data_IF_451109888644
#
_entry.id   IF_451109888644
#
_cell.length_a   1.000
_cell.length_b   1.000
_cell.length_c   1.000
_cell.angle_alpha   90.00
_cell.angle_beta   90.00
_cell.angle_gamma   90.00
#
_symmetry.space_group_name_H-M   'P 1'
#
loop_
_entity.id
_entity.type
_entity.pdbx_description
1 polymer ?
#
# COMPACT_ATOMS: atom_id res chain seq x y z
N UNK A 1 -13.11 -32.80 -4.09
CA UNK A 1 -12.51 -33.87 -4.53
C UNK A 1 -11.72 -33.23 -5.58
N UNK A 2 -12.52 -32.91 -6.79
CA UNK A 2 -11.65 -31.76 -8.17
C UNK A 2 -10.46 -30.99 -7.94
N UNK A 3 -10.88 -30.19 -6.82
CA UNK A 3 -9.61 -29.57 -6.68
C UNK A 3 -8.49 -29.88 -6.35
N UNK A 4 -8.72 -31.16 -4.95
CA UNK A 4 -7.19 -31.59 -4.64
C UNK A 4 -6.57 -32.26 -5.44
N UNK A 5 -7.54 -33.29 -6.81
CA UNK A 5 -6.73 -33.78 -7.51
C UNK A 5 -6.07 -32.98 -8.39
N UNK A 6 -6.74 -32.22 -9.35
CA UNK A 6 -5.96 -31.08 -9.98
C UNK A 6 -4.74 -30.58 -8.90
N UNK A 7 -4.38 -29.79 -8.15
CA UNK A 7 -3.55 -29.27 -7.64
C UNK A 7 -2.19 -31.19 -7.10
N UNK A 8 -2.69 -31.71 -6.91
CA UNK A 8 -1.38 -33.33 -6.97
C UNK A 8 -1.80 -33.63 -8.35
N UNK A 9 -1.95 -33.48 -9.54
CA UNK A 9 -1.92 -33.75 -11.08
C UNK A 9 -0.69 -32.74 -11.14
N UNK A 10 -0.83 -31.10 -10.79
CA UNK A 10 -0.13 -30.39 -11.02
C UNK A 10 1.30 -30.59 -10.54
N UNK A 11 1.61 -30.90 -9.49
CA UNK A 11 2.85 -31.08 -8.37
C UNK A 11 3.62 -32.53 -8.60
N UNK A 12 3.40 -33.20 -9.52
CA UNK A 12 3.30 -34.82 -9.91
C UNK A 12 3.65 -35.43 -11.08
N UNK A 13 3.15 -34.16 -11.87
CA UNK A 13 3.10 -34.94 -13.77
C UNK A 13 3.89 -33.65 -14.28
N UNK A 14 5.07 -33.55 -15.07
CA UNK A 14 5.62 -33.12 -15.70
C UNK A 14 5.44 -32.62 -17.14
N UNK A 15 3.71 -31.58 -17.18
CA UNK A 15 3.23 -30.58 -17.95
C UNK A 15 1.60 -29.98 -17.76
N UNK A 16 1.35 -28.91 -17.55
CA UNK A 16 1.87 -27.65 -18.68
C UNK A 16 1.46 -26.20 -17.78
N UNK A 17 2.54 -25.80 -17.06
CA UNK A 17 1.90 -24.19 -16.55
C UNK A 17 1.14 -24.53 -15.15
N UNK A 18 1.13 -24.09 -13.91
CA UNK A 18 0.67 -23.12 -12.62
C UNK A 18 -0.18 -22.91 -12.92
N UNK A 19 -1.54 -23.23 -13.04
CA UNK A 19 -2.48 -22.05 -13.37
C UNK A 19 -3.32 -21.45 -12.14
N UNK A 20 -3.21 -20.45 -12.10
CA UNK A 20 -3.71 -19.19 -11.17
C UNK A 20 -5.29 -18.46 -11.15
N UNK A 21 -5.62 -18.74 -10.43
CA UNK A 21 -7.56 -17.84 -10.78
C UNK A 21 -7.29 -16.55 -9.87
N UNK A 22 -7.34 -15.34 -10.75
CA UNK A 22 -7.77 -14.17 -10.18
C UNK A 22 -9.01 -14.07 -10.12
N UNK A 23 -9.44 -13.18 -8.92
CA UNK A 23 -10.74 -12.65 -8.67
C UNK A 23 -10.41 -10.87 -8.30
N UNK A 24 -10.59 -10.24 -9.23
CA UNK A 24 -10.44 -8.87 -9.09
C UNK A 24 -11.09 -7.82 -8.48
N UNK A 25 -11.23 -6.72 -7.69
CA UNK A 25 -11.87 -5.74 -7.12
C UNK A 25 -11.61 -4.64 -7.38
N UNK A 26 -12.38 -3.73 -8.11
CA UNK A 26 -11.65 -2.07 -8.09
C UNK A 26 -10.88 -2.00 -9.17
N UNK A 27 -11.65 -2.25 -10.75
CA UNK A 27 -10.86 -1.93 -11.85
C UNK A 27 -10.89 -0.34 -12.56
N UNK A 28 -10.43 0.83 -11.38
CA UNK A 28 -10.20 1.94 -10.74
C UNK A 28 -8.64 2.44 -11.43
N UNK A 29 -8.63 3.75 -11.44
CA UNK A 29 -7.41 3.83 -11.69
C UNK A 29 -6.58 2.60 -11.87
N UNK A 30 -5.74 2.39 -10.67
CA UNK A 30 -4.83 1.09 -9.94
C UNK A 30 -5.14 0.02 -10.69
N UNK A 31 -6.38 -0.51 -10.47
CA UNK A 31 -6.80 -1.64 -11.40
C UNK A 31 -7.13 -1.85 -12.39
N UNK A 32 -7.08 -0.77 -13.62
CA UNK A 32 -6.64 -0.57 -15.02
C UNK A 32 -5.50 -1.13 -15.34
N UNK A 33 -4.95 -0.22 -14.82
CA UNK A 33 -2.93 -0.63 -14.66
C UNK A 33 -2.70 -2.37 -14.55
N UNK A 34 -2.84 -2.05 -13.60
CA UNK A 34 -3.18 -4.07 -13.28
C UNK A 34 -3.30 -4.84 -14.55
N UNK A 35 -5.08 -4.95 -14.44
CA UNK A 35 -4.99 -5.04 -15.77
C UNK A 35 -3.98 -5.48 -17.16
N UNK A 36 -3.32 -4.20 -17.65
CA UNK A 36 -3.27 -3.50 -18.86
C UNK A 36 -1.48 -4.55 -18.58
N UNK A 37 -1.00 -4.38 -17.12
CA UNK A 37 0.09 -5.30 -16.62
C UNK A 37 -0.21 -6.64 -17.50
N UNK A 38 -1.19 -7.20 -16.52
CA UNK A 38 -1.11 -8.78 -16.77
C UNK A 38 -1.28 -8.81 -18.10
N UNK A 39 -2.14 -8.36 -19.20
CA UNK A 39 -2.32 -8.41 -20.33
C UNK A 39 -0.81 -8.49 -20.73
N UNK A 40 0.19 -7.61 -20.91
CA UNK A 40 1.31 -7.36 -21.65
C UNK A 40 2.38 -8.99 -20.69
N UNK A 41 1.94 -9.34 -20.11
CA UNK A 41 3.07 -10.20 -19.63
C UNK A 41 2.58 -10.92 -19.40
N UNK A 42 1.25 -11.62 -20.17
CA UNK A 42 1.00 -12.90 -20.23
C UNK A 42 2.01 -14.14 -21.33
N UNK A 43 2.12 -13.87 -21.82
CA UNK A 43 3.47 -14.50 -22.98
C UNK A 43 4.97 -14.84 -22.11
N UNK A 44 5.23 -13.78 -21.32
CA UNK A 44 6.76 -13.86 -20.16
C UNK A 44 6.55 -14.84 -19.32
N UNK A 45 5.13 -14.88 -18.51
CA UNK A 45 4.86 -15.42 -17.42
C UNK A 45 4.44 -16.62 -17.70
N UNK A 46 4.06 -17.43 -18.66
CA UNK A 46 3.71 -18.65 -19.13
C UNK A 46 5.26 -19.20 -19.56
N UNK A 47 5.66 -18.82 -20.78
CA UNK A 47 7.00 -18.85 -21.39
C UNK A 47 8.05 -19.12 -20.41
N UNK A 48 8.07 -18.55 -19.01
CA UNK A 48 9.63 -18.13 -17.96
C UNK A 48 9.23 -18.73 -16.57
N UNK A 49 8.14 -18.45 -16.51
CA UNK A 49 7.85 -18.80 -14.72
C UNK A 49 6.66 -20.04 -14.91
N UNK A 50 6.73 -20.36 -16.35
CA UNK A 50 5.57 -21.94 -16.00
C UNK A 50 4.17 -21.11 -15.39
N UNK A 51 4.44 -20.39 -15.33
CA UNK A 51 2.33 -19.49 -14.88
C UNK A 51 1.45 -19.48 -16.03
N UNK A 52 -0.10 -19.57 -15.57
CA UNK A 52 -0.79 -19.40 -16.71
C UNK A 52 -1.62 -18.82 -15.44
N UNK A 53 -1.85 -16.92 -15.41
CA UNK A 53 -2.62 -16.14 -15.08
C UNK A 53 -3.98 -16.49 -15.37
N UNK A 54 -5.23 -16.80 -15.16
CA UNK A 54 -6.09 -16.12 -15.42
C UNK A 54 -7.56 -15.56 -14.62
N UNK A 55 -7.65 -14.15 -14.75
CA UNK A 55 -8.52 -13.30 -14.47
C UNK A 55 -10.19 -13.76 -14.70
N UNK A 56 -10.21 -14.70 -13.61
CA UNK A 56 -11.98 -15.31 -13.74
C UNK A 56 -12.96 -14.10 -13.39
N UNK A 57 -12.73 -13.44 -12.62
CA UNK A 57 -13.83 -12.01 -12.70
C UNK A 57 -13.25 -10.41 -12.46
N UNK A 58 -13.91 -9.90 -12.89
CA UNK A 58 -13.56 -8.22 -12.60
C UNK A 58 -14.85 -7.45 -12.00
N UNK A 59 -14.93 -6.88 -10.99
CA UNK A 59 -16.04 -6.32 -10.27
C UNK A 59 -15.72 -5.03 -9.65
N UNK A 60 -16.61 -3.99 -10.16
CA UNK A 60 -16.70 -3.00 -9.61
C UNK A 60 -17.37 -2.78 -7.78
N UNK A 61 -18.29 -1.38 -7.99
CA UNK A 61 -18.88 -1.40 -6.91
C UNK A 61 -20.62 -1.06 -7.65
N UNK A 62 -20.62 -1.51 -8.85
CA UNK A 62 -22.18 -1.36 -9.47
C UNK A 62 -22.26 -2.84 -10.51
N UNK A 63 -21.18 -3.18 -11.29
CA UNK A 63 -21.45 -4.42 -12.17
C UNK A 63 -20.57 -5.77 -11.94
N UNK A 64 -20.16 -7.28 -11.80
CA UNK A 64 -19.95 -8.31 -11.79
C UNK A 64 -19.43 -8.81 -13.35
N UNK A 65 -18.07 -8.81 -14.34
CA UNK A 65 -17.97 -9.82 -14.92
C UNK A 65 -17.48 -11.03 -14.62
N UNK A 66 -17.68 -12.08 -15.08
CA UNK A 66 -17.32 -13.66 -14.89
C UNK A 66 -17.35 -14.09 -16.14
N UNK A 67 -16.29 -14.97 -16.24
CA UNK A 67 -16.17 -15.94 -17.12
C UNK A 67 -16.70 -17.05 -16.50
N UNK A 68 -17.20 -18.10 -16.70
CA UNK A 68 -17.33 -19.54 -16.81
C UNK A 68 -16.39 -20.55 -17.45
N UNK A 69 -15.97 -20.11 -18.92
CA UNK A 69 -14.46 -20.75 -18.89
C UNK A 69 -13.03 -19.89 -19.60
N UNK A 70 -12.02 -20.52 -18.99
CA UNK A 70 -10.89 -20.14 -19.83
C UNK A 70 -10.18 -18.80 -19.35
N UNK A 71 -11.01 -18.02 -18.30
CA UNK A 71 -10.77 -16.69 -18.39
C UNK A 71 -11.35 -15.23 -18.70
N UNK A 72 -11.11 -14.63 -18.73
CA UNK A 72 -11.49 -12.77 -19.36
C UNK A 72 -10.86 -12.47 -20.40
N UNK A 73 -11.25 -11.70 -21.49
CA UNK A 73 -10.65 -10.67 -22.32
C UNK A 73 -9.80 -9.51 -21.15
N UNK A 74 -8.57 -9.34 -21.29
CA UNK A 74 -8.13 -8.22 -20.71
C UNK A 74 -7.72 -7.07 -21.64
N UNK A 75 -8.47 -7.31 -23.08
CA UNK A 75 -8.63 -6.22 -23.87
C UNK A 75 -9.84 -5.33 -23.65
N UNK A 76 -10.79 -6.19 -23.62
CA UNK A 76 -12.56 -5.72 -23.86
C UNK A 76 -12.75 -5.60 -22.88
N UNK A 77 -12.37 -6.08 -21.54
CA UNK A 77 -13.65 -5.90 -20.35
C UNK A 77 -13.96 -4.67 -19.63
N UNK A 78 -13.39 -3.50 -20.23
CA UNK A 78 -14.52 -2.30 -19.88
C UNK A 78 -15.18 -1.94 -20.43
N UNK A 79 -15.65 -2.61 -21.44
CA UNK A 79 -16.97 -2.47 -22.23
C UNK A 79 -17.68 -3.66 -21.83
N UNK A 80 -17.24 -5.06 -21.62
CA UNK A 80 -17.73 -5.48 -21.13
C UNK A 80 -18.32 -5.82 -19.46
N UNK A 81 -17.81 -5.16 -18.88
CA UNK A 81 -18.03 -5.11 -17.54
C UNK A 81 -19.09 -3.79 -16.99
N UNK A 82 -19.11 -2.65 -18.11
CA UNK A 82 -20.47 -2.05 -18.23
C UNK A 82 -21.81 -2.54 -18.60
N UNK A 83 -21.74 -3.97 -19.58
CA UNK A 83 -23.11 -4.52 -19.78
C UNK A 83 -23.10 -5.69 -18.73
N UNK A 84 -22.18 -5.88 -17.89
CA UNK A 84 -22.16 -7.42 -16.69
C UNK A 84 -23.22 -7.10 -15.69
N UNK A 85 -23.96 -8.01 -15.32
CA UNK A 85 -24.97 -7.60 -14.05
C UNK A 85 -24.42 -7.03 -13.00
N UNK A 86 -25.33 -6.44 -12.22
CA UNK A 86 -24.86 -5.70 -10.80
C UNK A 86 -24.95 -7.07 -9.63
N UNK A 87 -24.07 -7.24 -8.72
CA UNK A 87 -23.73 -7.54 -7.55
C UNK A 87 -22.74 -7.54 -6.68
N UNK A 88 -23.78 -7.74 -5.29
CA UNK A 88 -23.15 -7.09 -4.71
C UNK A 88 -22.10 -7.70 -3.82
N UNK A 89 -21.19 -6.95 -3.14
CA UNK A 89 -20.03 -7.73 -2.49
C UNK A 89 -20.22 -9.22 -1.58
N UNK A 90 -21.37 -9.31 -0.83
CA UNK A 90 -21.72 -10.35 -0.29
C UNK A 90 -21.89 -11.42 -1.56
N UNK A 91 -22.70 -11.48 -2.33
CA UNK A 91 -22.52 -12.48 -3.77
C UNK A 91 -21.24 -12.55 -3.95
N UNK A 92 -20.65 -11.37 -4.49
CA UNK A 92 -18.99 -11.60 -5.03
C UNK A 92 -18.14 -12.74 -3.76
N UNK A 93 -18.46 -12.58 -2.84
CA UNK A 93 -17.58 -12.72 -2.09
C UNK A 93 -17.66 -14.77 -2.06
N UNK A 94 -19.31 -14.25 -2.09
CA UNK A 94 -19.92 -15.72 -2.19
C UNK A 94 -19.56 -16.78 -3.75
N UNK A 95 -19.71 -15.86 -4.80
CA UNK A 95 -19.09 -16.67 -6.13
C UNK A 95 -17.61 -17.09 -5.97
N UNK A 96 -16.52 -16.23 -5.61
CA UNK A 96 -15.30 -16.49 -5.04
C UNK A 96 -15.27 -17.77 -4.50
N UNK A 97 -15.66 -18.28 -3.46
CA UNK A 97 -15.99 -19.17 -2.44
C UNK A 97 -16.66 -20.60 -3.44
N UNK A 98 -17.85 -20.20 -3.88
CA UNK A 98 -18.48 -21.57 -4.65
C UNK A 98 -17.88 -22.05 -5.67
N UNK A 99 -17.13 -20.98 -6.70
CA UNK A 99 -16.17 -21.87 -7.59
C UNK A 99 -14.96 -22.28 -7.04
N UNK A 100 -14.55 -22.10 -5.99
CA UNK A 100 -13.80 -23.09 -5.62
C UNK A 100 -12.65 -23.70 -6.35
N UNK A 101 -12.09 -22.48 -6.82
CA UNK A 101 -10.88 -22.60 -7.74
C UNK A 101 -10.16 -23.29 -7.55
N UNK A 102 -8.52 -23.94 -7.60
CA UNK A 102 -7.23 -23.80 -7.20
C UNK A 102 -6.61 -22.81 -7.33
N UNK A 103 -5.79 -22.05 -6.54
CA UNK A 103 -4.70 -21.50 -6.53
C UNK A 103 -5.52 -19.55 -7.00
N UNK A 104 -6.52 -19.79 -6.42
CA UNK A 104 -7.09 -18.86 -6.50
C UNK A 104 -6.65 -17.25 -5.54
N UNK A 105 -6.59 -16.27 -5.95
CA UNK A 105 -6.21 -15.05 -5.46
C UNK A 105 -6.97 -14.09 -5.56
N UNK A 106 -7.87 -13.47 -4.58
CA UNK A 106 -8.82 -12.50 -4.47
C UNK A 106 -7.87 -10.71 -4.44
N UNK A 107 -8.18 -10.08 -5.55
CA UNK A 107 -7.28 -9.09 -5.65
C UNK A 107 -8.02 -7.81 -5.28
N UNK A 108 -7.83 -7.51 -4.00
CA UNK A 108 -8.57 -5.87 -3.57
C UNK A 108 -7.71 -4.74 -3.40
N UNK A 109 -8.32 -4.09 -4.94
CA UNK A 109 -7.96 -2.75 -5.64
C UNK A 109 -8.72 -1.53 -5.24
N UNK A 110 -9.39 -1.83 -3.80
CA UNK A 110 -10.28 -0.97 -4.00
C UNK A 110 -9.58 -0.05 -2.22
N UNK A 111 -9.98 0.98 -1.98
CA UNK A 111 -10.12 1.30 -0.38
C UNK A 111 -11.64 1.46 0.17
N UNK A 112 -12.08 0.58 -0.04
CA UNK A 112 -13.65 0.40 1.38
C UNK A 112 -13.13 -0.60 1.94
N UNK A 113 -13.57 0.23 3.30
CA UNK A 113 -13.54 -1.19 4.47
C UNK A 113 -14.43 -2.18 4.54
N UNK A 114 -15.49 -1.54 3.82
CA UNK A 114 -16.84 -3.18 3.79
C UNK A 114 -15.72 -4.49 2.74
N UNK A 115 -15.28 -3.93 1.95
CA UNK A 115 -14.13 -5.01 1.30
C UNK A 115 -13.40 -5.67 2.36
N UNK A 116 -12.56 -5.00 2.99
CA UNK A 116 -11.59 -5.42 3.76
C UNK A 116 -12.43 -6.82 4.68
N UNK A 117 -13.47 -6.37 5.16
CA UNK A 117 -14.46 -7.18 5.97
C UNK A 117 -14.23 -8.76 5.58
N UNK A 118 -14.39 -8.81 4.09
CA UNK A 118 -14.49 -9.67 3.43
C UNK A 118 -13.06 -10.81 3.38
N UNK A 119 -11.85 -10.55 4.18
CA UNK A 119 -10.73 -10.98 3.92
C UNK A 119 -10.81 -12.18 4.70
N UNK A 120 -11.24 -12.54 5.84
CA UNK A 120 -11.40 -13.36 6.44
C UNK A 120 -12.20 -14.42 6.37
N UNK A 121 -13.00 -14.23 5.58
CA UNK A 121 -14.09 -15.54 4.98
C UNK A 121 -13.27 -16.38 3.84
N UNK A 122 -12.38 -15.75 2.80
CA UNK A 122 -12.02 -16.03 1.96
C UNK A 122 -10.54 -16.75 2.19
N UNK A 123 -9.57 -16.28 3.16
CA UNK A 123 -8.79 -16.69 3.82
C UNK A 123 -9.04 -18.63 4.45
N UNK A 124 -10.03 -18.44 5.26
CA UNK A 124 -10.62 -19.89 5.49
C UNK A 124 -10.86 -20.74 4.59
N UNK A 125 -11.06 -20.14 3.19
CA UNK A 125 -11.42 -21.08 2.12
C UNK A 125 -10.41 -21.79 1.19
N UNK A 126 -9.17 -20.81 1.68
CA UNK A 126 -7.74 -20.95 0.91
C UNK A 126 -7.55 -20.16 -0.08
N UNK A 127 -8.41 -19.35 -0.29
CA UNK A 127 -8.11 -18.11 -1.21
C UNK A 127 -7.09 -17.31 -0.68
N UNK A 128 -6.20 -17.17 -1.35
CA UNK A 128 -5.21 -15.79 -1.01
C UNK A 128 -5.44 -14.54 -1.43
N UNK A 129 -5.10 -13.38 -0.30
CA UNK A 129 -5.43 -12.07 -0.36
C UNK A 129 -4.19 -11.25 -0.89
N UNK A 130 -4.78 -9.93 -1.87
CA UNK A 130 -3.47 -9.02 -2.83
C UNK A 130 -4.03 -7.98 -2.30
N UNK A 131 -3.74 -7.09 -1.36
CA UNK A 131 -4.77 -6.00 -1.19
C UNK A 131 -3.78 -4.69 -1.11
N UNK A 132 -4.39 -3.72 -2.11
CA UNK A 132 -3.94 -2.56 -2.29
C UNK A 132 -4.67 -1.62 -0.76
N UNK A 133 -5.95 -2.00 -0.27
CA UNK A 133 -5.97 -1.26 0.80
C UNK A 133 -5.90 -1.55 2.39
N UNK A 134 -5.30 -0.52 2.65
CA UNK A 134 -4.91 -0.33 3.62
C UNK A 134 -5.65 -0.74 5.20
N UNK A 135 -7.05 -0.79 5.02
CA UNK A 135 -7.94 -0.54 6.48
C UNK A 135 -7.75 -1.88 7.00
N UNK A 136 -7.20 -3.13 5.83
CA UNK A 136 -7.45 -4.52 7.10
C UNK A 136 -5.89 -4.39 8.13
N UNK A 137 -5.11 -3.68 7.15
CA UNK A 137 -3.67 -3.64 7.55
C UNK A 137 -3.10 -2.58 9.30
N UNK A 138 -4.38 -1.60 8.81
CA UNK A 138 -3.84 -0.70 9.84
C UNK A 138 -4.96 -0.76 10.55
N UNK A 139 -6.05 -1.26 10.70
CA UNK A 139 -7.42 -1.11 11.76
C UNK A 139 -6.73 -1.83 13.17
N UNK A 140 -8.01 -2.56 13.54
CA UNK A 140 -7.68 -3.12 15.00
C UNK A 140 -6.71 -4.15 15.09
N UNK A 141 -6.07 -4.16 15.75
CA UNK A 141 -4.94 -5.34 15.77
C UNK A 141 -5.46 -6.69 15.52
N UNK A 142 -6.50 -6.70 16.42
CA UNK A 142 -6.98 -8.31 16.71
C UNK A 142 -7.88 -8.82 15.24
N UNK A 143 -8.16 -7.85 14.37
CA UNK A 143 -8.61 -8.27 13.15
C UNK A 143 -7.29 -8.68 12.34
N UNK A 144 -6.28 -7.49 12.29
CA UNK A 144 -5.08 -7.97 11.58
C UNK A 144 -4.60 -9.12 12.08
N UNK A 145 -4.19 -9.97 12.90
CA UNK A 145 -3.90 -10.42 13.32
C UNK A 145 -4.64 -11.91 13.22
N UNK A 146 -5.68 -11.74 13.31
CA UNK A 146 -6.73 -13.12 12.85
C UNK A 146 -6.45 -12.98 11.12
N UNK A 147 -6.44 -12.21 10.27
CA UNK A 147 -6.04 -12.82 8.90
C UNK A 147 -4.68 -13.35 8.74
N UNK A 148 -3.66 -12.90 9.07
CA UNK A 148 -2.53 -13.35 9.71
C UNK A 148 -2.35 -14.63 10.17
N UNK A 149 -2.79 -14.86 10.94
CA UNK A 149 -3.12 -16.67 11.53
C UNK A 149 -3.91 -17.24 10.48
N UNK A 150 -5.23 -16.98 9.77
CA UNK A 150 -5.66 -17.60 9.16
C UNK A 150 -5.18 -18.00 7.70
N UNK A 151 -4.29 -16.94 7.36
CA UNK A 151 -3.36 -17.20 6.19
C UNK A 151 -2.45 -18.18 6.75
N UNK A 152 -1.69 -18.19 7.59
CA UNK A 152 -1.11 -19.40 8.03
C UNK A 152 -1.72 -20.65 8.20
N UNK A 153 -2.99 -20.97 8.77
CA UNK A 153 -3.45 -22.04 9.22
C UNK A 153 -4.14 -22.61 7.66
N UNK A 154 -4.38 -22.03 7.07
CA UNK A 154 -5.01 -22.84 5.79
C UNK A 154 -4.23 -22.46 4.34
N UNK A 155 -2.81 -22.27 4.52
CA UNK A 155 -1.55 -22.36 3.56
C UNK A 155 -1.80 -21.58 2.81
N UNK A 156 -2.55 -20.45 3.15
CA UNK A 156 -2.64 -19.14 1.96
C UNK A 156 -1.82 -18.09 2.64
N UNK A 157 -1.59 -17.22 1.71
CA UNK A 157 -1.36 -15.89 1.67
C UNK A 157 -2.05 -14.49 1.80
N UNK A 158 -1.55 -13.68 2.69
CA UNK A 158 -2.03 -12.39 2.50
C UNK A 158 -1.04 -11.46 2.73
N UNK A 159 -0.85 -10.82 1.36
CA UNK A 159 0.31 -9.66 0.90
C UNK A 159 -0.80 -8.23 0.68
N UNK A 160 0.10 -7.18 0.67
CA UNK A 160 -0.60 -5.95 0.81
C UNK A 160 0.77 -5.06 0.61
N UNK A 161 1.74 -5.16 -0.11
CA UNK A 161 2.76 -4.60 -0.33
C UNK A 161 2.99 -3.14 -0.90
N UNK A 162 1.75 -2.83 -1.09
CA UNK A 162 1.58 -1.74 -2.03
C UNK A 162 0.50 -0.60 -0.52
N UNK A 163 0.43 -1.18 0.34
CA UNK A 163 0.06 -0.57 1.63
C UNK A 163 1.19 0.55 1.94
N UNK A 164 2.60 0.10 1.96
CA UNK A 164 3.92 1.25 2.44
C UNK A 164 4.32 1.16 1.19
N UNK A 165 4.62 2.43 0.51
CA UNK A 165 5.87 2.35 -1.11
C UNK A 165 5.64 2.02 -1.61
N UNK A 166 3.88 2.12 -1.68
CA UNK A 166 3.56 1.88 -3.77
C UNK A 166 4.07 0.36 -3.92
N UNK A 167 5.08 0.41 -5.22
CA UNK A 167 5.61 -0.71 -5.58
C UNK A 167 7.24 -1.11 -4.62
N UNK A 168 7.22 -0.01 -4.50
CA UNK A 168 8.89 -0.75 -3.38
C UNK A 168 8.44 -1.72 -2.73
N UNK A 169 9.17 -3.00 -2.48
CA UNK A 169 10.01 -3.88 -2.13
C UNK A 169 9.97 -3.84 -0.48
N UNK A 170 9.08 -2.99 0.19
CA UNK A 170 9.31 -2.85 1.54
C UNK A 170 8.90 -3.58 2.60
N UNK A 171 7.21 -3.85 2.55
CA UNK A 171 7.11 -5.20 3.33
C UNK A 171 7.36 -6.63 3.47
N UNK A 172 8.13 -6.46 1.96
CA UNK A 172 8.82 -7.91 1.42
C UNK A 172 10.09 -7.79 2.19
N UNK A 173 10.74 -6.94 2.05
CA UNK A 173 12.00 -6.98 2.78
C UNK A 173 12.10 -7.24 4.04
N UNK A 174 11.31 -6.28 4.74
CA UNK A 174 11.45 -6.53 6.28
C UNK A 174 10.78 -7.66 6.58
N UNK A 175 9.57 -8.59 5.76
CA UNK A 175 9.02 -10.00 6.14
C UNK A 175 10.35 -10.47 6.19
N UNK A 176 11.51 -10.53 4.93
CA UNK A 176 12.49 -11.49 4.77
C UNK A 176 13.38 -11.26 5.75
N UNK A 177 13.87 -10.58 6.05
CA UNK A 177 14.75 -9.88 7.42
C UNK A 177 14.25 -10.39 8.83
N UNK A 178 12.84 -10.54 9.26
CA UNK A 178 11.98 -10.87 10.37
C UNK A 178 11.96 -12.81 10.27
N UNK A 179 11.79 -12.72 9.40
CA UNK A 179 11.32 -14.67 8.57
C UNK A 179 13.15 -15.49 8.57
N UNK A 180 13.89 -14.48 8.52
CA UNK A 180 15.58 -15.25 8.86
C UNK A 180 16.26 -14.82 9.95
N UNK A 181 14.95 -14.63 10.83
CA UNK A 181 15.39 -14.21 12.23
C UNK A 181 16.47 -13.15 12.57
N UNK A 182 16.31 -12.49 11.49
CA UNK A 182 16.75 -10.61 11.93
C UNK A 182 15.99 -10.32 12.78
N UNK A 183 16.58 -8.84 13.88
CA UNK A 183 15.48 -8.34 14.84
C UNK A 183 15.26 -6.61 14.37
N UNK A 184 14.43 -6.04 14.04
CA UNK A 184 14.52 -4.34 13.61
C UNK A 184 14.15 -3.49 14.83
N UNK A 185 15.08 -3.02 14.91
CA UNK A 185 15.44 -1.84 16.49
C UNK A 185 15.33 -0.92 15.63
N UNK A 186 15.21 -0.44 14.62
CA UNK A 186 14.93 0.96 14.61
C UNK A 186 14.30 0.98 13.38
N UNK A 187 13.33 1.85 12.66
CA UNK A 187 12.69 1.88 11.45
C UNK A 187 13.08 3.80 11.39
N UNK A 188 13.31 4.18 10.25
CA UNK A 188 13.02 5.64 9.09
C UNK A 188 12.17 5.81 8.31
N UNK A 189 11.38 6.43 7.58
CA UNK A 189 10.79 6.69 7.05
C UNK A 189 10.40 8.22 6.20
N UNK A 190 10.21 8.68 5.20
CA UNK A 190 9.82 9.71 4.40
C UNK A 190 8.86 8.63 3.19
N UNK A 191 7.58 8.92 3.75
CA UNK A 191 6.31 8.01 2.86
C UNK A 191 5.17 9.04 2.31
N UNK A 192 5.27 10.08 2.71
CA UNK A 192 4.01 11.22 1.98
C UNK A 192 4.60 11.70 1.21
N UNK A 193 3.73 11.25 -0.40
CA UNK A 193 4.65 12.12 -1.54
C UNK A 193 4.05 13.86 -1.63
N UNK A 194 3.12 14.02 -1.33
CA UNK A 194 2.21 15.34 -0.69
C UNK A 194 3.16 15.81 -0.05
N UNK A 195 3.73 15.55 1.31
CA UNK A 195 4.35 16.45 2.66
C UNK A 195 6.00 16.33 1.83
N UNK A 196 6.37 15.68 1.19
CA UNK A 196 7.68 15.53 0.80
C UNK A 196 7.83 16.90 -0.26
N UNK A 197 6.54 16.96 -0.99
CA UNK A 197 6.84 18.42 -1.83
C UNK A 197 6.33 19.30 -1.13
N UNK A 198 5.48 19.38 -0.62
CA UNK A 198 5.55 20.74 0.02
C UNK A 198 6.49 21.29 0.87
N UNK A 199 7.37 20.28 1.59
CA UNK A 199 8.74 20.59 2.13
C UNK A 199 10.00 21.17 1.23
N UNK A 200 10.00 20.10 0.19
CA UNK A 200 10.79 20.34 -1.06
C UNK A 200 10.86 21.69 -1.44
N UNK A 201 9.27 22.21 -1.67
CA UNK A 201 9.04 23.59 -2.22
C UNK A 201 9.12 24.94 -1.76
N UNK A 202 9.15 24.42 -0.23
CA UNK A 202 8.43 25.87 0.71
C UNK A 202 10.13 26.01 1.08
N UNK A 203 10.86 27.15 0.86
CA UNK A 203 12.03 28.29 0.71
C UNK A 203 11.81 29.07 1.72
N UNK A 204 10.70 29.29 1.90
CA UNK A 204 10.52 31.11 2.77
C UNK A 204 10.23 31.97 2.29
N UNK A 205 10.93 31.78 0.26
CA UNK A 205 10.31 33.14 -0.49
C UNK A 205 9.22 33.46 -0.72
N UNK A 206 7.90 32.09 -0.60
CA UNK A 206 6.61 32.52 -0.99
C UNK A 206 5.89 32.06 0.07
N UNK A 207 4.59 31.87 0.53
CA UNK A 207 4.02 31.98 1.82
C UNK A 207 3.91 30.55 1.65
N UNK A 208 3.66 30.01 3.14
CA UNK A 208 3.29 28.21 3.12
C UNK A 208 2.19 27.62 2.29
N UNK A 209 0.86 28.66 2.34
CA UNK A 209 -0.47 28.71 1.91
C UNK A 209 -0.27 28.82 0.75
N UNK A 210 0.19 29.22 -0.09
CA UNK A 210 1.03 29.08 -1.77
C UNK A 210 1.25 28.17 -1.88
N UNK A 211 2.43 27.49 -1.49
CA UNK A 211 3.43 26.54 -2.00
C UNK A 211 1.86 24.86 -1.63
N UNK A 212 1.75 24.71 -0.76
CA UNK A 212 0.22 24.11 -0.46
C UNK A 212 -0.60 24.52 -1.44
N UNK A 213 -1.31 25.08 -1.95
CA UNK A 213 -1.98 25.28 -2.90
C UNK A 213 -1.76 25.11 -4.45
N UNK A 214 -0.57 24.98 -4.37
CA UNK A 214 0.36 24.58 -5.65
C UNK A 214 0.09 22.76 -5.98
N UNK A 215 0.68 22.94 -4.69
CA UNK A 215 0.51 21.07 -4.50
C UNK A 215 -0.95 20.59 -4.91
N UNK A 216 -1.44 21.12 -4.29
CA UNK A 216 -3.28 20.87 -4.80
C UNK A 216 -3.76 20.98 -5.87
N UNK A 217 -3.03 22.17 -6.70
CA UNK A 217 -3.78 22.50 -7.97
C UNK A 217 -2.68 21.46 -9.18
N UNK A 218 -1.65 21.26 -8.94
CA UNK A 218 -1.09 19.74 -9.09
C UNK A 218 -1.49 18.52 -8.88
N UNK A 219 -2.69 18.09 -8.24
CA UNK A 219 -3.16 17.51 -8.14
C UNK A 219 -2.05 16.08 -7.04
N UNK A 220 -1.37 16.71 -6.56
CA UNK A 220 -0.82 16.12 -4.95
C UNK A 220 -1.78 15.88 -3.90
N UNK A 221 -2.09 16.73 -3.65
CA UNK A 221 -3.56 16.35 -2.21
C UNK A 221 -4.15 15.76 -2.83
N UNK A 222 -5.56 15.61 -1.56
CA UNK A 222 -6.70 15.43 -1.80
C UNK A 222 -7.71 16.79 -2.23
N UNK A 223 -8.65 16.30 -2.26
CA UNK A 223 -9.86 17.81 -2.32
C UNK A 223 -9.29 18.81 -1.30
N UNK A 224 -9.25 18.05 0.04
CA UNK A 224 -9.13 18.35 1.11
C UNK A 224 -7.59 18.13 1.63
N UNK A 225 -6.38 18.98 2.00
CA UNK A 225 -5.05 18.66 1.46
C UNK A 225 -4.86 18.82 3.36
N UNK A 226 -5.75 18.85 4.47
CA UNK A 226 -5.54 18.64 5.65
C UNK A 226 -5.39 17.03 5.94
N UNK A 227 -5.97 16.32 4.77
CA UNK A 227 -6.07 14.81 4.93
C UNK A 227 -4.65 14.02 4.64
N UNK A 228 -4.16 14.69 3.51
CA UNK A 228 -2.54 14.84 3.70
C UNK A 228 -1.68 15.34 4.91
N UNK A 229 -1.79 16.95 5.07
CA UNK A 229 -0.79 17.63 5.95
C UNK A 229 -0.82 16.75 7.37
N UNK A 230 -2.12 16.22 8.11
CA UNK A 230 -2.27 15.76 9.22
C UNK A 230 -1.36 14.91 9.62
N UNK A 231 -0.96 13.89 8.66
CA UNK A 231 0.48 12.89 9.08
C UNK A 231 -0.54 11.64 9.50
N UNK A 232 -1.12 11.43 9.34
CA UNK A 232 -2.56 10.08 9.73
C UNK A 232 -1.99 8.87 8.22
N UNK A 233 -1.52 9.29 7.35
CA UNK A 233 -1.47 8.23 6.59
C UNK A 233 -0.17 7.82 6.70
N UNK A 234 0.76 8.84 6.72
CA UNK A 234 1.94 8.35 7.57
C UNK A 234 2.17 7.68 8.66
N UNK A 235 1.20 7.83 9.68
CA UNK A 235 1.16 6.98 10.74
C UNK A 235 0.38 5.56 10.51
N UNK A 236 -0.26 5.37 9.62
CA UNK A 236 -1.07 4.65 9.83
C UNK A 236 0.34 3.26 8.71
N UNK A 237 1.20 3.88 8.47
CA UNK A 237 2.03 2.94 7.30
C UNK A 237 3.38 2.85 8.27
N UNK A 238 3.49 3.45 9.26
CA UNK A 238 4.59 2.82 10.23
C UNK A 238 3.94 2.14 11.02
N UNK A 239 2.60 2.24 11.45
CA UNK A 239 2.00 0.92 12.32
C UNK A 239 1.80 -0.01 11.49
N UNK A 240 1.64 -0.25 10.15
CA UNK A 240 1.73 -1.46 9.38
C UNK A 240 3.28 -2.06 9.43
N UNK A 241 4.36 -1.49 9.32
CA UNK A 241 5.49 -1.73 9.26
C UNK A 241 6.50 -1.87 10.28
N UNK A 242 5.60 -1.24 11.73
CA UNK A 242 5.33 -1.85 13.19
C UNK A 242 5.17 -2.91 13.28
N UNK A 243 3.66 -3.28 12.92
CA UNK A 243 3.90 -4.76 12.97
C UNK A 243 3.55 -5.97 12.14
N UNK A 244 4.47 -5.44 11.10
CA UNK A 244 5.31 -6.62 10.43
C UNK A 244 7.00 -6.59 10.86
N UNK A 245 7.13 -6.09 11.80
CA UNK A 245 8.24 -6.34 12.37
C UNK A 245 7.81 -6.83 13.80
N UNK A 246 6.29 -7.74 14.08
CA UNK A 246 6.29 -7.93 14.98
C UNK A 246 5.89 -7.33 15.93
N UNK A 247 5.33 -5.87 16.05
CA UNK A 247 5.24 -5.17 17.57
C UNK A 247 3.44 -5.40 17.22
N UNK A 248 2.96 -5.12 18.49
CA UNK A 248 1.41 -5.23 18.86
C UNK A 248 1.25 -3.86 19.53
N UNK A 249 0.52 -2.83 18.24
CA UNK A 249 -0.03 -1.61 18.31
C UNK A 249 -1.30 -1.35 17.67
N UNK A 250 -1.83 -0.52 18.25
CA UNK A 250 -2.84 0.62 17.75
C UNK A 250 -2.70 1.67 16.96
N UNK A 251 -3.39 1.76 16.04
CA UNK A 251 -3.28 3.64 15.87
C UNK A 251 -3.33 4.42 16.93
N UNK A 252 -3.78 4.31 18.40
CA UNK A 252 -3.31 5.14 19.64
C UNK A 252 -2.41 5.18 19.80
N UNK A 253 -1.50 4.43 19.41
CA UNK A 253 -0.29 4.00 20.35
C UNK A 253 0.84 4.36 19.43
N UNK A 254 0.68 5.52 18.07
CA UNK A 254 1.70 6.01 17.62
C UNK A 254 1.24 7.54 17.91
N UNK A 255 2.27 8.03 18.24
CA UNK A 255 2.23 9.48 18.51
C UNK A 255 2.61 10.58 17.10
N UNK A 256 1.50 11.30 16.98
CA UNK A 256 1.57 12.60 16.00
C UNK A 256 1.51 13.46 16.18
N UNK A 257 3.13 14.58 15.83
CA UNK A 257 3.56 15.29 16.51
C UNK A 257 3.45 16.44 15.45
N UNK A 258 2.37 16.72 14.89
CA UNK A 258 1.61 17.45 14.22
C UNK A 258 2.77 18.98 13.97
N UNK A 259 2.95 19.40 13.15
CA UNK A 259 3.44 20.83 12.77
C UNK A 259 2.25 21.79 12.54
N UNK A 260 1.50 21.19 12.16
CA UNK A 260 0.39 22.42 11.65
C UNK A 260 -0.54 23.06 13.13
N UNK A 261 -0.64 24.13 13.46
CA UNK A 261 -1.41 24.68 14.30
C UNK A 261 -2.57 24.40 14.26
N UNK A 262 -3.14 24.08 15.52
CA UNK A 262 -3.96 23.59 15.78
C UNK A 262 -5.86 24.28 14.92
N UNK A 263 -5.77 25.48 15.07
CA UNK A 263 -6.75 26.48 14.03
C UNK A 263 -6.71 25.69 12.59
N UNK A 264 -5.85 25.57 12.05
CA UNK A 264 -5.63 25.12 10.52
C UNK A 264 -6.25 23.49 10.29
N UNK A 265 -6.62 22.82 11.69
CA UNK A 265 -7.65 21.99 11.35
C UNK A 265 -8.78 21.70 11.98
N UNK A 266 -9.41 23.30 11.39
CA UNK A 266 -10.78 23.83 12.54
C UNK A 266 -11.54 23.84 10.97
N UNK A 267 -12.44 24.44 10.74
CA UNK A 267 -13.42 24.57 9.77
C UNK A 267 -13.54 24.03 8.37
N UNK A 268 -13.66 24.68 7.04
CA UNK A 268 -13.68 24.03 5.96
C UNK A 268 -12.34 24.37 5.06
N UNK A 269 -12.15 23.96 3.62
CA UNK A 269 -11.00 24.15 2.87
C UNK A 269 -10.44 25.43 2.88
N UNK A 270 -11.56 26.79 2.75
CA UNK A 270 -11.09 28.11 2.65
C UNK A 270 -10.81 28.73 3.93
N UNK A 271 -11.60 28.14 5.36
CA UNK A 271 -10.81 28.61 6.50
C UNK A 271 -9.58 28.06 7.00
N UNK A 272 -9.36 26.43 6.63
CA UNK A 272 -7.81 26.28 6.47
C UNK A 272 -6.75 27.14 5.73
N UNK A 273 -7.35 27.13 4.34
CA UNK A 273 -5.97 28.55 3.51
C UNK A 273 -5.91 30.10 4.43
N UNK A 274 -6.94 30.55 4.54
CA UNK A 274 -7.14 31.39 5.97
C UNK A 274 -6.41 31.47 6.89
N UNK A 275 -5.67 30.23 8.06
CA UNK A 275 -5.34 29.89 8.78
C UNK A 275 -3.97 29.70 8.69
N UNK A 276 -3.48 29.34 7.58
CA UNK A 276 -2.30 28.88 6.92
C UNK A 276 -1.55 29.81 6.40
N UNK A 277 -2.21 31.29 6.18
CA UNK A 277 -1.94 32.55 5.53
C UNK A 277 -1.50 33.38 7.64
N UNK A 278 -2.57 33.21 8.11
CA UNK A 278 -2.38 33.57 9.34
C UNK A 278 -0.76 33.61 10.51
N UNK A 279 -0.37 32.09 10.14
CA UNK A 279 0.36 31.27 10.51
C UNK A 279 1.32 31.08 9.54
N UNK A 280 1.84 32.11 8.25
CA UNK A 280 2.81 32.07 7.98
C UNK A 280 4.22 32.09 9.18
N UNK A 281 4.08 33.50 9.71
CA UNK A 281 5.56 33.40 10.53
C UNK A 281 5.92 31.87 11.39
N UNK A 282 4.91 31.10 11.69
CA UNK A 282 5.24 29.72 12.44
C UNK A 282 5.92 28.52 11.68
N UNK A 283 5.44 28.72 10.26
CA UNK A 283 6.07 28.13 8.86
C UNK A 283 7.28 28.65 9.15
N UNK A 284 7.47 29.65 8.74
CA UNK A 284 8.50 30.67 8.16
C UNK A 284 9.77 30.33 9.23
N UNK A 285 9.51 30.50 10.41
CA UNK A 285 10.46 29.79 11.90
C UNK A 285 10.67 28.72 11.56
N UNK A 286 10.19 27.38 11.32
CA UNK A 286 10.37 26.36 11.24
C UNK A 286 11.32 26.25 10.33
N UNK A 287 10.94 26.88 8.85
CA UNK A 287 12.32 26.31 8.03
C UNK A 287 13.68 26.81 7.96
N UNK A 288 13.40 28.52 8.54
CA UNK A 288 14.96 29.34 9.46
C UNK A 288 15.40 28.47 10.30
N UNK A 289 14.94 27.64 11.23
CA UNK A 289 15.34 26.80 11.93
C UNK A 289 16.17 25.92 11.13
N UNK A 290 15.95 25.44 10.26
CA UNK A 290 15.88 23.93 9.71
C UNK A 290 17.50 25.02 8.67
N UNK A 291 17.02 25.78 8.02
CA UNK A 291 18.06 26.30 6.95
C UNK A 291 19.65 27.07 7.78
N UNK A 292 19.38 27.77 8.82
CA UNK A 292 20.44 28.28 9.30
C UNK A 292 21.55 27.21 9.58
N UNK A 293 21.53 25.90 10.03
CA UNK A 293 22.15 24.71 10.19
C UNK A 293 21.90 23.66 9.15
N UNK A 294 21.74 24.34 7.48
CA UNK A 294 22.24 23.93 6.61
C UNK A 294 21.15 22.15 6.24
N UNK A 295 20.06 22.14 7.65
CA UNK A 295 18.91 20.69 7.85
C UNK A 295 17.95 21.19 6.16
N UNK A 296 17.34 20.23 6.62
CA UNK A 296 16.06 19.88 5.76
C UNK A 296 15.20 19.29 6.41
N UNK A 297 14.06 20.49 6.17
CA UNK A 297 12.63 19.78 6.61
C UNK A 297 11.73 18.04 6.02
N UNK A 298 11.85 17.14 6.93
CA UNK A 298 10.81 15.85 6.33
C UNK A 298 10.09 15.59 7.42
N UNK A 299 8.99 15.42 6.55
CA UNK A 299 7.92 15.01 7.93
C UNK A 299 8.05 13.08 7.55
N UNK A 300 9.11 12.67 9.00
CA UNK A 300 9.22 11.02 9.12
C UNK A 300 8.48 10.73 9.83
N UNK A 301 8.33 9.23 9.45
CA UNK A 301 7.52 8.35 10.04
C UNK A 301 8.63 7.74 10.84
N UNK A 302 9.08 7.46 12.35
CA UNK A 302 9.94 6.45 12.89
C UNK A 302 9.14 5.07 14.09
N UNK A 303 9.96 4.53 13.84
CA UNK A 303 9.50 3.44 15.40
C UNK A 303 11.02 3.06 15.56
N UNK A 304 11.19 3.47 16.85
CA UNK A 304 12.60 2.67 18.10
C UNK A 304 11.67 1.96 19.37
N UNK A 305 12.43 1.49 20.14
CA UNK A 305 12.19 1.30 21.46
C UNK A 305 10.67 0.88 21.63
N UNK A 306 10.33 0.07 20.68
CA UNK A 306 8.66 -0.33 20.96
C UNK A 306 7.39 0.97 21.03
N UNK A 307 7.99 2.04 20.32
CA UNK A 307 7.69 3.45 20.34
C UNK A 307 7.42 3.78 18.31
N UNK A 308 6.18 4.19 17.81
CA UNK A 308 6.19 4.17 16.65
C UNK A 308 5.70 5.75 17.25
N UNK A 309 6.16 6.79 16.04
CA UNK A 309 5.80 8.58 16.18
C UNK A 309 6.16 8.53 14.55
N UNK A 310 5.28 10.07 14.51
CA UNK A 310 5.11 10.68 12.79
C UNK A 310 5.46 12.07 13.37
N UNK A 311 6.34 13.01 12.54
CA UNK A 311 6.40 14.07 12.96
C UNK A 311 7.85 15.00 12.06
N UNK A 312 7.36 16.25 12.00
CA UNK A 312 8.27 16.85 11.27
C UNK A 312 9.82 17.13 12.31
N UNK A 313 10.89 16.57 11.04
CA UNK A 313 12.45 16.36 11.72
C UNK A 313 12.95 17.49 11.39
N UNK A 314 14.28 17.89 11.66
CA UNK A 314 15.23 18.80 10.96
C UNK A 314 16.36 17.62 10.25
N UNK A 315 16.68 17.37 9.02
CA UNK A 315 17.64 16.57 8.72
C UNK A 315 18.81 17.11 8.08
N UNK A 316 19.70 16.78 9.22
CA UNK A 316 21.26 17.21 8.90
C UNK A 316 21.67 16.36 7.51
N UNK A 317 22.80 17.39 6.65
CA UNK A 317 23.76 16.77 5.90
C UNK A 317 23.79 15.56 6.17
N UNK A 318 23.89 14.71 4.65
CA UNK A 318 25.13 13.31 5.06
C UNK A 318 23.79 12.28 5.38
N UNK A 319 22.68 12.72 6.29
CA UNK A 319 21.74 11.42 6.48
C UNK A 319 21.10 11.01 4.82
N UNK A 320 20.64 9.79 4.85
CA UNK A 320 20.03 9.23 4.00
C UNK A 320 18.81 10.07 3.52
N UNK A 321 18.17 10.81 4.47
CA UNK A 321 16.95 11.24 4.11
C UNK A 321 16.89 12.74 4.03
N UNK A 322 18.26 13.26 3.96
CA UNK A 322 18.43 14.34 3.37
C UNK A 322 18.17 14.61 1.55
N UNK A 323 18.98 13.93 0.59
CA UNK A 323 18.55 14.13 -0.26
C UNK A 323 17.15 13.54 -1.21
N UNK A 324 16.22 13.34 -0.66
CA UNK A 324 14.61 13.22 -1.18
C UNK A 324 14.33 14.06 -1.82
N UNK A 325 14.25 13.94 -3.40
CA UNK A 325 13.46 14.66 -4.15
C UNK A 325 12.13 14.27 -4.49
N UNK A 326 11.48 15.27 -4.83
CA UNK A 326 10.28 14.84 -6.03
C UNK A 326 9.66 14.29 -5.37
N UNK A 327 9.10 12.81 -5.59
CA UNK A 327 7.78 11.93 -4.65
C UNK A 327 8.40 10.60 -4.16
N UNK A 328 10.14 10.71 -3.76
CA UNK A 328 10.34 9.70 -3.44
C UNK A 328 10.43 9.60 -2.20
N UNK A 329 9.49 7.89 -1.76
CA UNK A 329 9.74 7.31 -0.72
C UNK A 329 11.09 6.33 -0.10
N UNK A 330 10.96 6.79 0.83
CA UNK A 330 12.53 5.66 1.00
C UNK A 330 12.13 5.17 2.99
N UNK A 331 12.46 3.92 3.06
CA UNK A 331 12.37 3.35 4.46
C UNK A 331 13.67 2.71 4.56
N UNK A 332 14.51 3.12 5.94
CA UNK A 332 15.54 2.85 6.39
C UNK A 332 15.50 1.71 7.97
N UNK A 333 16.15 0.48 7.18
CA UNK A 333 15.91 -0.76 8.41
C UNK A 333 17.28 -1.01 8.89
N UNK A 334 17.22 -0.55 10.43
CA UNK A 334 18.50 -0.75 11.50
C UNK A 334 18.03 -2.02 11.94
N UNK A 335 18.98 -2.72 12.11
CA UNK A 335 18.70 -4.15 12.80
C UNK A 335 19.71 -4.73 13.59
N UNK A 336 20.01 -6.01 14.12
CA UNK A 336 21.13 -6.47 14.50
C UNK A 336 22.05 -6.77 13.82
N UNK A 337 21.69 -7.36 12.54
CA UNK A 337 22.55 -7.18 11.52
C UNK A 337 23.09 -6.24 10.74
N UNK A 338 21.92 -4.52 10.93
CA UNK A 338 22.43 -3.52 10.17
C UNK A 338 22.22 -2.67 11.27
N UNK A 339 23.19 -2.71 12.35
CA UNK A 339 22.93 -1.65 13.41
C UNK A 339 23.69 -0.37 12.81
N UNK A 340 24.92 0.25 12.22
CA UNK A 340 25.36 1.38 11.68
C UNK A 340 24.84 2.38 10.57
N UNK A 341 25.30 1.03 9.48
CA UNK A 341 24.47 1.46 7.90
C UNK A 341 23.35 0.67 7.72
N UNK A 342 22.26 1.64 8.03
CA UNK A 342 20.65 0.88 7.80
C UNK A 342 20.65 -0.27 6.21
N UNK A 343 19.42 -0.82 6.21
CA UNK A 343 18.91 -1.04 4.77
C UNK A 343 18.46 -0.19 4.33
N UNK A 344 19.01 0.54 3.53
CA UNK A 344 17.50 1.54 2.89
C UNK A 344 16.88 1.01 1.27
N UNK A 345 16.05 1.20 1.72
CA UNK A 345 15.13 1.14 0.11
C UNK A 345 14.28 2.48 0.04
N UNK A 346 14.88 3.01 -1.47
CA UNK A 346 14.47 4.17 -1.99
C UNK A 346 13.84 4.17 -3.17
N UNK A 347 12.56 4.97 -3.86
CA UNK A 347 12.28 5.08 -5.26
C UNK A 347 10.89 5.74 -5.05
N UNK A 348 10.31 5.47 -6.27
CA UNK A 348 9.33 6.25 -6.55
C UNK A 348 7.90 5.97 -5.33
N UNK A 349 7.31 6.76 -4.88
CA UNK A 349 6.49 6.33 -3.43
C UNK A 349 4.91 6.40 -4.26
N UNK A 350 4.54 6.68 -5.30
CA UNK A 350 3.71 6.75 -5.73
C UNK A 350 3.08 6.73 -7.23
N UNK A 351 2.14 6.39 -7.39
CA UNK A 351 1.59 6.70 -9.09
C UNK A 351 0.95 5.18 -9.33
N UNK A 352 0.06 5.67 -9.92
CA UNK A 352 -1.00 4.18 -10.42
C UNK A 352 -0.22 2.86 -11.18
N UNK A 353 0.48 3.38 -12.22
CA UNK A 353 1.06 2.43 -12.46
C UNK A 353 2.41 1.71 -11.78
N UNK A 354 3.16 3.13 -10.81
CA UNK A 354 3.66 1.86 -9.38
C UNK A 354 3.79 1.23 -8.72
N UNK A 355 1.86 1.37 -8.58
CA UNK A 355 1.20 0.64 -7.77
C UNK A 355 0.68 -0.58 -8.22
N UNK A 356 0.15 -0.90 -8.88
CA UNK A 356 0.09 -1.86 -9.90
C UNK A 356 0.94 -2.51 -10.01
N UNK A 357 2.17 -2.38 -10.31
CA UNK A 357 3.19 -3.22 -10.50
C UNK A 357 3.45 -4.04 -9.05
N UNK A 358 3.17 -2.98 -7.95
CA UNK A 358 3.59 -3.55 -6.79
C UNK A 358 2.83 -4.90 -6.19
N UNK A 359 1.29 -4.52 -6.63
CA UNK A 359 0.11 -5.52 -6.57
C UNK A 359 0.31 -7.04 -7.34
N UNK A 360 0.22 -6.34 -8.68
CA UNK A 360 1.01 -7.57 -9.48
C UNK A 360 2.51 -8.64 -8.77
N UNK A 361 3.74 -8.37 -8.36
CA UNK A 361 4.47 -8.79 -7.37
C UNK A 361 3.99 -9.21 -6.25
N UNK A 362 2.65 -9.09 -5.52
CA UNK A 362 2.23 -10.08 -4.63
C UNK A 362 1.22 -10.68 -5.23
N UNK A 363 0.66 -10.81 -6.64
CA UNK A 363 -0.15 -11.96 -7.17
C UNK A 363 0.86 -13.06 -7.39
N UNK A 364 2.12 -12.39 -8.00
CA UNK A 364 3.17 -13.41 -7.93
C UNK A 364 3.94 -14.18 -6.88
N UNK A 365 4.00 -13.42 -5.98
CA UNK A 365 4.49 -14.09 -5.00
C UNK A 365 3.16 -15.16 -4.08
N UNK A 366 1.85 -15.06 -4.57
CA UNK A 366 1.07 -15.91 -4.08
C UNK A 366 0.44 -17.22 -5.02
N UNK A 367 1.20 -16.77 -5.93
CA UNK A 367 1.06 -18.22 -6.87
C UNK A 367 2.24 -19.14 -7.04
N UNK A 368 3.23 -18.20 -5.84
CA UNK A 368 4.49 -19.36 -6.11
C UNK A 368 4.93 -20.30 -5.08
N UNK A 369 3.35 -20.35 -3.93
CA UNK A 369 2.93 -21.28 -2.73
C UNK A 369 3.15 -22.92 -3.46
#
# INVERSE_FOLDING_TARGET
>A
MRKAINVLHEEFFEATYKQVNLFILGPGNVGGKLLGQLAQQQRYLRDKLALDLRVVAIANSRHCLVSDEGGLSLTDWPAALEQAPALTLSEFTQLIISKNLRNSVFVDVTANPAVAEQYAPLLAKSVAVVACNKVAASGEYAYYRQLKNLARDFNTRYLFETNVGAGLPVIGTLNDLTRSGDVVRRMQAVLSGTLNFVFNNYDGSRPFAEVVRQAQDEGYTEPDPRLDLNGSDVARKILILAREAGQRLEMSDVANESFLPASCLQGDVAAFYEQLAVHEPHFRALYEAAASEGRRLKFVAQYADGQASVGLQQIAPGHDLYELRGKDNVVLFYTDRYPEQPLVVKGAGAGAEVTASGVFADIIRAARL
#
